data_IF_194385835887
#
_entry.id   IF_194385835887
#
_cell.length_a   1.000
_cell.length_b   1.000
_cell.length_c   1.000
_cell.angle_alpha   90.00
_cell.angle_beta   90.00
_cell.angle_gamma   90.00
#
_symmetry.space_group_name_H-M   'P 1'
#
loop_
_entity.id
_entity.type
_entity.pdbx_description
1 polymer ?
#
# COMPACT_ATOMS: atom_id res chain seq x y z
N UNK A 1 8.18 -24.42 -15.31
CA UNK A 1 8.25 -23.48 -14.75
C UNK A 1 6.82 -22.72 -14.14
N UNK A 2 7.03 -22.75 -13.06
CA UNK A 2 5.89 -22.53 -12.00
C UNK A 2 5.89 -21.36 -12.33
N UNK A 3 4.53 -20.42 -13.11
CA UNK A 3 4.11 -19.42 -12.76
C UNK A 3 3.67 -19.04 -11.82
N UNK A 4 3.91 -18.20 -10.52
CA UNK A 4 3.35 -17.70 -9.39
C UNK A 4 2.19 -16.99 -9.84
N UNK A 5 1.12 -17.18 -8.99
CA UNK A 5 -0.01 -16.40 -9.58
C UNK A 5 -0.09 -15.43 -8.42
N UNK A 6 0.11 -14.15 -8.37
CA UNK A 6 -0.02 -13.17 -7.64
C UNK A 6 -1.50 -13.37 -6.81
N UNK A 7 -1.65 -13.19 -5.53
CA UNK A 7 -3.01 -12.89 -4.50
C UNK A 7 -3.91 -11.77 -5.25
N UNK A 8 -5.10 -12.24 -4.81
CA UNK A 8 -6.07 -11.05 -5.06
C UNK A 8 -5.61 -10.10 -3.72
N UNK A 9 -6.28 -8.52 -3.80
CA UNK A 9 -6.19 -7.67 -2.20
C UNK A 9 -6.88 -8.63 -1.45
N UNK A 10 -8.38 -9.32 -1.52
CA UNK A 10 -8.86 -9.78 -0.16
C UNK A 10 -7.89 -11.03 0.13
N UNK A 11 -7.40 -11.87 -0.81
CA UNK A 11 -6.54 -12.80 -0.54
C UNK A 11 -4.76 -12.19 0.44
N UNK A 12 -4.65 -11.64 0.01
CA UNK A 12 -3.64 -11.08 0.26
C UNK A 12 -3.99 -9.83 1.98
N UNK A 13 -4.87 -9.92 2.31
CA UNK A 13 -5.49 -8.55 3.18
C UNK A 13 -5.13 -8.48 4.53
N UNK A 14 -5.11 -9.92 4.79
CA UNK A 14 -5.65 -10.16 6.14
C UNK A 14 -3.98 -10.79 6.57
N UNK A 15 -2.98 -11.24 5.45
CA UNK A 15 -2.05 -11.67 6.25
C UNK A 15 -1.08 -10.22 6.23
N UNK A 16 -1.49 -9.25 5.22
CA UNK A 16 -0.24 -8.03 4.65
C UNK A 16 -0.07 -7.02 6.33
N UNK A 17 0.96 -6.31 6.30
CA UNK A 17 1.48 -5.52 7.61
C UNK A 17 0.43 -4.11 7.84
N UNK A 18 0.11 -3.58 8.80
CA UNK A 18 -0.88 -2.50 8.62
C UNK A 18 -0.71 -0.81 7.82
N UNK A 19 0.67 -0.90 7.16
CA UNK A 19 1.49 -0.26 6.53
C UNK A 19 1.05 -0.67 5.63
N UNK A 20 1.42 -2.06 4.91
CA UNK A 20 0.54 -2.45 3.49
C UNK A 20 -0.73 -2.31 2.98
N UNK A 21 -1.41 -2.70 4.19
CA UNK A 21 -3.17 -2.29 4.25
C UNK A 21 -3.32 -0.82 3.72
N UNK A 22 -3.06 -0.03 4.45
CA UNK A 22 -2.87 1.41 4.12
C UNK A 22 -2.32 2.07 3.10
N UNK A 23 -1.14 1.81 2.40
CA UNK A 23 -0.43 1.63 0.87
C UNK A 23 -1.26 0.99 -0.11
N UNK A 24 -2.16 -0.02 -0.02
CA UNK A 24 -2.84 -0.57 -1.00
C UNK A 24 -3.83 0.07 -1.17
N UNK A 25 -4.68 1.13 -0.36
CA UNK A 25 -5.86 1.66 -0.50
C UNK A 25 -5.12 2.97 -0.86
N UNK A 26 -4.31 3.70 -0.35
CA UNK A 26 -3.53 5.23 -0.91
C UNK A 26 -2.95 4.73 -2.24
N UNK A 27 -2.68 3.72 -3.27
CA UNK A 27 -2.98 3.49 -4.14
C UNK A 27 -3.90 3.34 -5.10
N UNK A 28 -4.68 2.85 -4.61
CA UNK A 28 -6.33 2.90 -5.25
C UNK A 28 -6.95 4.23 -5.25
N UNK A 29 -6.51 5.23 -4.76
CA UNK A 29 -6.88 6.49 -4.39
C UNK A 29 -5.91 7.34 -5.15
N UNK A 30 -4.96 6.98 -5.77
CA UNK A 30 -4.03 7.62 -6.71
C UNK A 30 -4.75 7.52 -7.86
N UNK A 31 -5.04 5.79 -8.29
CA UNK A 31 -5.27 5.59 -9.74
C UNK A 31 -6.86 6.18 -9.88
N UNK A 32 -7.62 6.19 -9.09
CA UNK A 32 -9.17 7.03 -9.07
C UNK A 32 -9.22 7.90 -10.18
N UNK A 33 -8.57 8.85 -10.06
CA UNK A 33 -8.30 9.73 -11.01
C UNK A 33 -8.23 9.46 -12.81
N UNK A 34 -7.35 9.11 -12.59
CA UNK A 34 -6.64 8.37 -13.95
C UNK A 34 -8.24 7.38 -14.60
N UNK A 35 -8.21 6.71 -13.67
CA UNK A 35 -9.31 5.10 -14.38
C UNK A 35 -10.87 5.84 -14.25
N UNK A 36 -11.01 7.18 -13.60
CA UNK A 36 -12.34 7.56 -14.25
C UNK A 36 -12.46 8.31 -14.68
N UNK A 37 -11.33 9.47 -15.21
CA UNK A 37 -10.83 9.99 -17.09
C UNK A 37 -11.27 8.99 -18.15
N UNK A 38 -10.51 7.41 -18.02
CA UNK A 38 -10.79 6.65 -18.92
C UNK A 38 -11.76 5.65 -19.13
N UNK A 39 -13.32 6.19 -17.87
CA UNK A 39 -14.31 5.40 -18.31
C UNK A 39 -13.62 3.86 -17.59
N UNK A 40 -12.87 3.56 -16.68
CA UNK A 40 -12.75 2.56 -16.30
C UNK A 40 -12.18 2.40 -14.55
N UNK A 41 -13.07 3.03 -14.15
CA UNK A 41 -12.63 2.74 -12.57
C UNK A 41 -13.20 1.92 -11.98
N UNK A 42 -14.40 1.66 -12.72
CA UNK A 42 -15.17 -0.23 -11.54
C UNK A 42 -14.06 -1.15 -11.68
N UNK A 43 -12.80 -0.71 -12.31
CA UNK A 43 -11.72 -2.17 -12.10
C UNK A 43 -11.50 -2.06 -10.41
N UNK A 44 -11.43 -0.83 -10.08
CA UNK A 44 -10.90 -0.59 -8.88
C UNK A 44 -12.08 -1.32 -7.30
N UNK A 45 -13.73 -1.47 -8.37
CA UNK A 45 -14.61 -2.06 -7.30
C UNK A 45 -14.34 -3.40 -7.64
N UNK A 46 -13.60 -4.05 -8.64
CA UNK A 46 -13.46 -5.37 -8.44
C UNK A 46 -12.33 -5.36 -7.99
N UNK A 47 -12.56 -6.33 -6.54
CA UNK A 47 -11.09 -6.19 -5.46
C UNK A 47 -10.45 -7.86 -6.48
N UNK A 48 -10.77 -8.58 -6.31
CA UNK A 48 -10.37 -9.99 -6.90
C UNK A 48 -9.70 -9.94 -8.10
N UNK A 49 -9.40 -8.81 -8.83
CA UNK A 49 -8.94 -8.47 -9.80
C UNK A 49 -7.60 -7.29 -9.84
N UNK A 50 -7.94 -7.30 -8.37
CA UNK A 50 -6.35 -6.27 -8.06
C UNK A 50 -5.70 -7.69 -7.29
N UNK A 51 -4.52 -7.48 -7.83
CA UNK A 51 -3.19 -8.10 -7.68
C UNK A 51 -2.03 -7.61 -6.66
N UNK A 52 -2.08 -8.54 -5.90
CA UNK A 52 -0.33 -7.43 -4.59
C UNK A 52 0.29 -8.28 -5.20
N UNK A 53 1.25 -7.63 -5.32
CA UNK A 53 3.14 -8.05 -5.40
C UNK A 53 3.53 -7.05 -4.00
N UNK A 54 3.67 -7.74 -2.83
CA UNK A 54 4.73 -7.30 -2.12
C UNK A 54 3.00 -6.00 -1.36
N UNK A 55 4.40 -4.67 -1.12
CA UNK A 55 3.62 -3.17 -0.79
C UNK A 55 2.78 -2.64 -2.01
N UNK A 56 2.97 -3.21 -3.43
CA UNK A 56 2.24 -2.77 -4.73
C UNK A 56 1.05 -3.27 -5.29
N UNK A 57 -0.15 -2.26 -5.83
CA UNK A 57 -1.08 -3.26 -6.28
C UNK A 57 -0.98 -3.14 -7.77
N UNK A 58 -1.29 -4.12 -8.02
CA UNK A 58 -1.76 -4.39 -9.49
C UNK A 58 -2.39 -4.91 -10.70
N UNK A 59 -3.14 -3.80 -11.44
CA UNK A 59 -4.34 -3.97 -12.43
C UNK A 59 -4.03 -5.55 -13.63
N UNK A 60 -4.68 -5.86 -13.30
CA UNK A 60 -4.29 -7.12 -14.58
C UNK A 60 -5.60 -7.19 -15.64
N UNK A 61 -6.95 -6.50 -15.28
CA UNK A 61 -7.67 -6.09 -16.58
C UNK A 61 -8.64 -5.00 -15.71
N UNK A 62 -8.44 -4.15 -17.13
CA UNK A 62 -9.35 -2.78 -16.94
C UNK A 62 -11.16 -3.56 -17.06
N UNK A 63 -11.93 -2.49 -16.19
CA UNK A 63 -13.00 -2.89 -16.30
C UNK A 63 -13.56 -1.29 -16.68
N UNK A 64 -14.35 -1.62 -18.07
CA UNK A 64 -15.50 -0.53 -18.15
C UNK A 64 -15.90 0.11 -17.05
N UNK A 65 -16.50 1.21 -17.00
CA UNK A 65 -17.29 1.96 -16.50
C UNK A 65 -19.07 1.35 -17.14
N UNK A 66 -20.03 0.58 -16.95
CA UNK A 66 -20.72 -0.16 -17.65
C UNK A 66 -21.51 1.28 -18.33
N UNK A 67 -22.40 1.01 -18.96
CA UNK A 67 -23.12 1.66 -19.62
C UNK A 67 -24.92 1.79 -19.33
N UNK A 68 -24.44 1.31 -17.50
CA UNK A 68 -25.64 1.39 -16.19
C UNK A 68 -25.58 3.47 -16.01
N UNK A 69 -26.78 3.87 -15.94
CA UNK A 69 -26.91 5.18 -15.61
C UNK A 69 -26.38 5.85 -14.26
N UNK A 70 -25.80 5.21 -13.52
CA UNK A 70 -24.63 5.55 -12.44
C UNK A 70 -23.90 5.87 -12.24
N UNK A 71 -22.54 6.77 -12.50
CA UNK A 71 -21.50 6.94 -12.05
C UNK A 71 -20.38 5.52 -11.53
N UNK A 72 -19.86 5.44 -11.40
CA UNK A 72 -18.78 4.78 -10.53
C UNK A 72 -18.24 5.67 -9.55
N UNK A 73 -18.72 5.76 -8.11
CA UNK A 73 -18.58 6.62 -7.31
C UNK A 73 -17.60 6.13 -6.41
N UNK A 74 -16.98 7.28 -5.49
CA UNK A 74 -16.32 6.60 -4.24
C UNK A 74 -17.18 6.17 -3.26
N UNK A 75 -18.38 6.55 -3.09
CA UNK A 75 -18.85 5.60 -2.32
C UNK A 75 -19.27 4.38 -2.85
N UNK A 76 -19.34 4.17 -4.05
CA UNK A 76 -19.26 2.54 -4.11
C UNK A 76 -18.24 1.94 -3.91
N UNK A 77 -16.84 2.42 -3.96
CA UNK A 77 -15.86 2.01 -3.50
C UNK A 77 -15.75 1.47 -1.89
N UNK A 78 -16.39 2.98 -1.53
CA UNK A 78 -16.47 2.70 0.53
C UNK A 78 -17.07 1.24 0.39
N UNK A 79 -18.20 0.96 -0.09
CA UNK A 79 -18.95 -0.38 0.37
C UNK A 79 -18.32 -1.45 -0.18
N UNK A 80 -17.72 -1.57 -1.37
CA UNK A 80 -16.72 -2.95 -1.47
C UNK A 80 -15.53 -2.96 -0.57
N UNK A 81 -15.28 -1.89 -0.21
CA UNK A 81 -13.92 -2.16 1.04
C UNK A 81 -14.17 -2.51 2.55
N UNK A 82 -15.87 -2.39 2.63
CA UNK A 82 -16.47 -3.02 4.09
C UNK A 82 -16.16 -4.27 4.56
N UNK A 83 -16.15 -5.33 3.55
CA UNK A 83 -15.75 -6.62 4.04
C UNK A 83 -13.83 -6.49 4.34
N UNK A 84 -13.14 -6.06 3.80
CA UNK A 84 -11.73 -5.65 4.13
C UNK A 84 -11.80 -5.22 5.53
N UNK A 85 -12.60 -4.07 5.65
CA UNK A 85 -12.52 -3.48 7.28
C UNK A 85 -12.71 -4.38 8.03
N UNK A 86 -13.33 -5.62 7.74
CA UNK A 86 -13.33 -6.43 8.94
C UNK A 86 -12.11 -7.58 9.81
N UNK A 87 -11.17 -7.39 8.36
CA UNK A 87 -9.99 -8.30 8.62
C UNK A 87 -8.99 -7.78 8.51
N UNK A 88 -9.04 -6.13 8.81
CA UNK A 88 -7.59 -5.11 8.52
C UNK A 88 -7.17 -5.59 9.98
N UNK A 89 -6.02 -5.14 10.21
CA UNK A 89 -4.95 -5.67 11.14
C UNK A 89 -5.24 -4.50 12.38
N UNK A 90 -4.76 -5.11 13.78
CA UNK A 90 -5.66 -4.50 14.95
C UNK A 90 -5.18 -2.98 15.03
N UNK A 91 -4.07 -2.35 14.14
CA UNK A 91 -3.35 -1.32 15.00
C UNK A 91 -4.34 -0.39 13.96
N UNK A 92 -4.70 -0.51 12.88
CA UNK A 92 -5.53 0.54 11.80
C UNK A 92 -7.02 0.07 11.66
N UNK A 93 -7.47 -1.16 12.12
CA UNK A 93 -8.70 -1.69 11.66
C UNK A 93 -9.80 -0.68 12.22
N UNK A 94 -9.55 0.08 13.59
CA UNK A 94 -10.79 0.81 13.67
C UNK A 94 -11.05 2.01 12.68
N UNK A 95 -9.74 2.76 11.92
CA UNK A 95 -9.16 3.53 11.14
C UNK A 95 -9.83 3.26 9.89
N UNK A 96 -10.00 2.21 9.68
CA UNK A 96 -10.03 1.36 7.93
C UNK A 96 -11.61 1.43 8.23
N UNK A 97 -12.48 0.78 9.43
CA UNK A 97 -13.63 0.51 9.38
C UNK A 97 -14.35 2.30 9.26
N UNK A 98 -13.81 3.36 9.93
CA UNK A 98 -14.19 4.85 9.76
C UNK A 98 -14.08 5.50 8.38
N UNK A 99 -12.87 4.55 7.87
CA UNK A 99 -12.57 5.36 6.36
C UNK A 99 -13.76 4.73 4.96
N UNK A 100 -13.89 3.28 5.62
CA UNK A 100 -14.44 2.79 4.59
C UNK A 100 -16.32 3.03 4.84
N UNK A 101 -16.75 3.31 6.03
CA UNK A 101 -18.17 4.22 6.19
C UNK A 101 -18.08 5.31 5.58
N UNK A 102 -17.22 6.23 6.23
CA UNK A 102 -17.09 7.50 5.75
C UNK A 102 -17.33 7.68 4.47
N UNK A 103 -16.35 7.29 3.50
CA UNK A 103 -16.78 6.80 1.75
C UNK A 103 -17.80 6.44 1.42
N UNK A 104 -18.44 5.20 1.97
CA UNK A 104 -19.87 5.09 2.04
C UNK A 104 -21.13 5.30 2.24
N UNK A 105 -20.91 6.39 2.93
CA UNK A 105 -21.52 7.52 2.99
C UNK A 105 -21.50 9.20 2.36
N UNK A 106 -20.56 9.08 1.87
CA UNK A 106 -20.12 10.26 1.16
C UNK A 106 -19.47 11.21 1.82
N UNK A 107 -18.78 11.24 2.82
CA UNK A 107 -18.31 11.68 3.49
C UNK A 107 -17.09 12.49 3.26
N UNK A 108 -16.26 11.52 2.29
CA UNK A 108 -15.54 11.88 2.18
C UNK A 108 -15.60 12.30 0.39
N UNK A 109 -15.77 13.15 -0.39
CA UNK A 109 -16.55 13.96 -1.30
C UNK A 109 -15.33 13.66 -2.57
N UNK A 110 -14.44 13.48 -2.64
CA UNK A 110 -13.00 14.02 -3.69
C UNK A 110 -12.10 12.72 -3.27
N UNK A 111 -11.41 12.40 -4.29
CA UNK A 111 -10.32 11.25 -4.53
C UNK A 111 -8.94 11.80 -3.90
N UNK A 112 -8.90 12.96 -4.06
CA UNK A 112 -7.69 14.23 -3.30
C UNK A 112 -7.65 14.29 -1.74
N UNK A 113 -9.66 14.02 -1.41
CA UNK A 113 -9.69 14.31 -0.06
C UNK A 113 -8.96 12.69 0.66
N UNK A 114 -9.50 11.74 0.00
CA UNK A 114 -9.30 10.45 0.36
C UNK A 114 -7.55 10.09 0.59
N UNK A 115 -7.07 10.52 -1.14
CA UNK A 115 -5.36 10.50 -0.79
C UNK A 115 -4.93 11.24 0.49
N UNK A 116 -5.22 12.07 0.57
CA UNK A 116 -4.82 13.30 1.92
C UNK A 116 -5.04 12.42 2.70
N UNK A 117 -6.36 11.66 3.28
CA UNK A 117 -6.46 11.20 4.77
C UNK A 117 -5.57 9.59 4.76
N UNK A 118 -5.51 8.93 3.69
CA UNK A 118 -4.57 7.85 3.57
C UNK A 118 -3.28 8.16 3.72
N UNK A 119 -2.07 8.87 2.96
CA UNK A 119 -1.12 9.69 3.41
C UNK A 119 -1.21 9.75 4.59
N UNK A 120 -1.60 11.18 5.09
CA UNK A 120 -1.81 11.04 6.63
C UNK A 120 -1.58 10.00 7.95
N UNK A 121 -2.42 8.69 7.61
CA UNK A 121 -2.60 8.20 8.27
C UNK A 121 -1.33 6.76 8.31
N UNK A 122 -0.84 6.42 6.93
CA UNK A 122 0.40 6.41 6.95
C UNK A 122 1.92 7.04 7.69
N UNK A 123 1.52 8.24 7.87
CA UNK A 123 2.45 9.04 8.61
C UNK A 123 2.63 8.73 9.57
N UNK A 124 1.05 8.91 10.28
CA UNK A 124 1.02 8.43 11.69
C UNK A 124 1.37 7.11 12.22
N UNK A 125 1.16 5.88 11.51
CA UNK A 125 1.33 4.93 11.39
C UNK A 125 2.85 5.09 11.41
N UNK A 126 3.67 5.40 10.61
CA UNK A 126 5.08 5.03 10.42
C UNK A 126 5.82 5.85 12.07
N UNK A 127 5.55 7.19 12.60
CA UNK A 127 5.61 7.71 13.60
C UNK A 127 6.13 6.39 14.79
N UNK A 128 5.80 5.26 14.82
CA UNK A 128 5.02 4.15 15.44
C UNK A 128 6.41 3.12 15.15
N UNK A 129 6.91 3.23 13.73
CA UNK A 129 7.70 2.39 13.13
C UNK A 129 9.12 1.98 13.76
N UNK A 130 9.38 1.31 14.15
CA UNK A 130 11.02 1.31 14.63
C UNK A 130 11.52 0.33 13.09
N UNK A 131 12.13 0.95 12.69
CA UNK A 131 12.68 0.37 11.15
C UNK A 131 14.33 0.08 11.22
N UNK A 132 14.53 -1.12 11.95
CA UNK A 132 15.96 -1.59 11.59
C UNK A 132 16.58 -1.62 10.73
N UNK A 133 17.37 -0.97 10.21
CA UNK A 133 17.75 -1.83 8.63
C UNK A 133 19.28 -2.20 9.04
N UNK A 134 19.63 -3.48 8.81
CA UNK A 134 20.85 -4.46 9.31
C UNK A 134 21.44 -4.28 7.71
N UNK A 135 22.69 -3.68 7.86
CA UNK A 135 23.84 -3.77 6.55
C UNK A 135 24.91 -4.47 6.98
N UNK A 136 25.01 -5.10 5.81
CA UNK A 136 26.25 -5.73 5.93
C UNK A 136 27.47 -5.50 4.82
N UNK A 137 28.02 -5.06 5.05
CA UNK A 137 29.44 -4.38 4.11
C UNK A 137 30.85 -5.73 4.04
N UNK A 138 30.57 -6.04 3.34
CA UNK A 138 32.16 -6.90 2.77
C UNK A 138 32.92 -6.90 1.77
N UNK A 139 34.00 -6.47 1.80
CA UNK A 139 35.39 -6.10 1.20
C UNK A 139 36.36 -7.19 1.22
N UNK A 140 36.88 -7.45 -0.21
CA UNK A 140 38.12 -8.16 -0.03
C UNK A 140 38.97 -8.08 -0.93
N UNK A 141 40.35 -7.76 -0.20
CA UNK A 141 41.11 -7.39 -1.12
C UNK A 141 41.82 -7.93 -2.45
N UNK A 142 41.53 -8.95 -2.68
CA UNK A 142 41.94 -9.83 -3.69
C UNK A 142 42.91 -10.11 -3.88
N UNK A 143 43.34 -11.86 -4.71
CA UNK A 143 44.87 -12.19 -4.69
C UNK A 143 45.84 -12.04 -4.93
N UNK A 144 46.14 -10.11 -5.51
CA UNK A 144 46.95 -9.29 -6.33
C UNK A 144 47.88 -8.44 -5.98
N UNK A 145 46.90 -8.03 -4.65
CA UNK A 145 47.13 -6.65 -3.99
C UNK A 145 47.88 -6.76 -2.77
N UNK A 146 48.66 -6.05 -2.39
CA UNK A 146 49.54 -6.10 -1.04
C UNK A 146 48.96 -5.31 0.32
N UNK A 147 47.96 -4.74 -0.27
CA UNK A 147 46.86 -4.11 0.66
C UNK A 147 45.64 -3.52 0.36
N UNK A 148 44.89 -3.61 0.87
CA UNK A 148 43.47 -2.99 0.87
C UNK A 148 43.12 -1.58 1.22
N UNK A 149 42.85 -0.80 0.48
CA UNK A 149 42.61 0.60 0.82
C UNK A 149 41.20 0.93 0.66
N UNK A 150 40.48 0.26 0.96
CA UNK A 150 38.99 -0.07 0.94
C UNK A 150 38.45 0.19 2.11
N UNK A 151 37.33 1.38 2.64
CA UNK A 151 37.05 1.45 3.81
C UNK A 151 35.18 1.46 3.50
N UNK A 152 34.69 0.72 4.00
CA UNK A 152 33.05 0.36 4.22
C UNK A 152 32.80 1.14 5.08
N UNK A 153 32.06 2.22 6.11
CA UNK A 153 30.92 2.41 6.67
C UNK A 153 29.79 1.86 6.93
N UNK A 154 28.98 1.14 7.84
CA UNK A 154 29.40 0.89 9.01
C UNK A 154 30.15 -0.21 9.50
N UNK A 155 31.22 -0.34 10.18
CA UNK A 155 32.11 -0.56 10.82
C UNK A 155 31.53 -1.47 11.84
N UNK A 156 30.14 -3.08 12.04
CA UNK A 156 29.90 -3.77 12.50
C UNK A 156 28.99 -2.85 13.89
N UNK A 157 29.07 -1.49 13.94
CA UNK A 157 28.13 -1.15 14.87
C UNK A 157 26.31 -1.13 14.97
N UNK A 158 25.86 -1.70 15.59
CA UNK A 158 23.89 -1.20 15.40
C UNK A 158 23.85 0.31 15.97
N UNK A 159 23.75 0.89 14.83
CA UNK A 159 22.95 2.25 14.86
C UNK A 159 21.55 2.30 15.30
N UNK A 160 21.73 2.35 16.62
CA UNK A 160 19.53 3.06 17.13
C UNK A 160 19.77 4.45 17.17
N UNK A 161 19.48 5.00 15.57
CA UNK A 161 18.87 6.60 15.40
C UNK A 161 17.83 6.38 15.74
N UNK A 162 17.65 7.26 17.21
CA UNK A 162 16.37 7.24 17.64
C UNK A 162 16.60 9.11 17.26
N UNK A 163 15.50 9.48 15.71
CA UNK A 163 15.36 10.57 15.53
C UNK A 163 14.75 11.01 16.57
N UNK A 164 14.76 12.30 17.57
CA UNK A 164 14.41 13.25 18.39
C UNK A 164 13.59 14.15 17.05
N UNK A 165 12.58 15.03 16.99
CA UNK A 165 12.23 16.29 17.18
C UNK A 165 10.78 16.33 16.94
#
# INVERSE_FOLDING_TARGET
MTVFALPSLPQAWATGSALQQLNWLRQMAELWASLSQEQVAATLLHLEGLKVDEGLLRLTTLKPDGESAMPVTLMALGQQLRPLAQTAQPEVKDYIQWLTKALAEGALPSHMMLLAELEQAILNLAQGLTVAADWVACTDQGPSRNRNEDASHPNGQSYHRHLRR
#
